data_IF_313335953346
#
_entry.id   IF_313335953346
#
_cell.length_a   1.000
_cell.length_b   1.000
_cell.length_c   1.000
_cell.angle_alpha   90.00
_cell.angle_beta   90.00
_cell.angle_gamma   90.00
#
_symmetry.space_group_name_H-M   'P 1'
#
loop_
_entity.id
_entity.type
_entity.pdbx_description
1 polymer ?
#
# COMPACT_ATOMS: atom_id res chain seq x y z
N UNK A 1 -65.66 -49.37 10.68
CA UNK A 1 -65.52 -47.72 10.19
C UNK A 1 -64.02 -47.67 10.90
N UNK A 2 -63.19 -47.41 10.16
CA UNK A 2 -62.43 -46.23 10.76
C UNK A 2 -62.53 -44.94 11.43
N UNK A 3 -62.38 -44.03 12.26
CA UNK A 3 -62.85 -43.07 13.26
C UNK A 3 -62.08 -42.18 12.32
N UNK A 4 -62.41 -41.05 11.95
CA UNK A 4 -61.78 -40.35 11.25
C UNK A 4 -60.86 -39.16 12.44
N UNK A 5 -59.33 -39.57 12.27
CA UNK A 5 -58.37 -38.50 12.98
C UNK A 5 -58.18 -37.36 12.44
N UNK A 6 -58.63 -36.33 13.05
CA UNK A 6 -58.37 -34.92 12.25
C UNK A 6 -57.58 -33.74 12.87
N UNK A 7 -56.30 -33.19 11.73
CA UNK A 7 -55.98 -31.84 12.23
C UNK A 7 -56.19 -30.34 11.33
N UNK A 8 -56.38 -29.42 12.14
CA UNK A 8 -56.35 -28.28 11.06
C UNK A 8 -55.49 -27.28 11.75
N UNK A 9 -54.88 -26.91 10.36
CA UNK A 9 -53.72 -25.60 10.54
C UNK A 9 -54.26 -24.90 9.78
N UNK A 10 -55.21 -24.26 10.72
CA UNK A 10 -55.76 -23.08 9.87
C UNK A 10 -54.49 -21.79 10.03
N UNK A 11 -53.82 -21.32 9.24
CA UNK A 11 -53.12 -19.99 8.95
C UNK A 11 -53.89 -18.83 8.90
N UNK A 12 -54.07 -18.51 9.82
CA UNK A 12 -54.85 -17.16 10.07
C UNK A 12 -54.05 -15.78 9.27
N UNK A 13 -53.83 -15.68 8.15
CA UNK A 13 -53.66 -14.63 7.05
C UNK A 13 -54.47 -13.60 6.54
N UNK A 14 -54.04 -12.41 7.56
CA UNK A 14 -54.42 -11.32 8.16
C UNK A 14 -53.94 -11.02 6.37
N UNK A 15 -54.14 -11.40 5.50
CA UNK A 15 -53.93 -10.46 4.10
C UNK A 15 -54.60 -11.04 2.33
N UNK A 16 -55.49 -10.08 2.02
CA UNK A 16 -55.99 -10.19 1.12
C UNK A 16 -55.00 -10.74 -0.66
N UNK A 17 -55.55 -11.70 -0.89
CA UNK A 17 -55.64 -11.58 -2.36
C UNK A 17 -56.63 -13.27 -2.67
N UNK A 18 -58.44 -12.75 -3.37
CA UNK A 18 -58.84 -13.83 -4.24
C UNK A 18 -58.95 -13.67 -5.69
N UNK A 19 -58.28 -14.74 -5.74
CA UNK A 19 -58.48 -15.65 -7.05
C UNK A 19 -58.78 -16.99 -7.05
N UNK A 20 -60.10 -17.15 -7.71
CA UNK A 20 -60.91 -18.35 -7.89
C UNK A 20 -60.09 -19.29 -9.16
N UNK A 21 -59.36 -20.58 -8.44
CA UNK A 21 -59.76 -21.80 -9.66
C UNK A 21 -59.89 -23.06 -9.48
N UNK A 22 -59.87 -23.76 -9.60
CA UNK A 22 -60.57 -25.22 -9.78
C UNK A 22 -60.19 -25.55 -7.95
N UNK A 23 -61.15 -26.62 -7.81
CA UNK A 23 -61.36 -27.60 -6.76
C UNK A 23 -59.90 -28.22 -6.13
N UNK A 24 -58.88 -27.91 -6.54
CA UNK A 24 -57.19 -28.56 -6.15
C UNK A 24 -57.13 -27.87 -4.90
N UNK A 25 -56.63 -29.01 -3.84
CA UNK A 25 -56.50 -28.48 -2.42
C UNK A 25 -55.32 -26.92 -2.45
N UNK A 26 -56.07 -26.58 -1.90
CA UNK A 26 -55.19 -25.31 -1.77
C UNK A 26 -54.31 -25.24 -0.71
N UNK A 27 -52.59 -25.47 -1.22
CA UNK A 27 -51.75 -25.46 0.03
C UNK A 27 -51.01 -24.10 0.14
N UNK A 28 -51.15 -24.41 1.26
CA UNK A 28 -50.34 -23.27 2.61
C UNK A 28 -49.15 -22.38 1.90
N UNK A 29 -49.24 -21.47 1.27
CA UNK A 29 -47.90 -20.57 0.65
C UNK A 29 -47.69 -19.51 2.02
N UNK A 30 -46.56 -19.61 2.15
CA UNK A 30 -45.79 -19.02 3.48
C UNK A 30 -45.03 -17.93 3.10
N UNK A 31 -45.44 -16.79 3.02
CA UNK A 31 -44.62 -15.46 2.72
C UNK A 31 -44.09 -14.73 3.76
N UNK A 32 -42.64 -15.70 4.30
CA UNK A 32 -41.94 -14.78 5.29
C UNK A 32 -41.31 -13.59 5.01
N UNK A 33 -41.40 -12.77 3.91
CA UNK A 33 -41.41 -11.57 3.59
C UNK A 33 -39.52 -11.15 2.96
N UNK A 34 -38.98 -10.19 3.14
CA UNK A 34 -38.05 -9.82 3.06
C UNK A 34 -37.32 -9.47 4.29
N UNK A 35 -36.03 -10.17 4.14
CA UNK A 35 -34.91 -10.10 5.56
C UNK A 35 -33.86 -9.01 4.39
N UNK A 36 -33.63 -8.02 5.26
CA UNK A 36 -32.38 -6.79 4.64
C UNK A 36 -31.57 -6.80 6.27
N UNK A 37 -30.14 -6.83 5.25
CA UNK A 37 -29.20 -6.63 7.03
C UNK A 37 -28.92 -4.98 6.62
N UNK A 38 -29.25 -4.42 7.57
CA UNK A 38 -28.98 -3.19 7.86
C UNK A 38 -27.43 -2.86 7.88
N UNK A 39 -27.34 -1.60 7.74
CA UNK A 39 -25.57 -1.32 7.58
C UNK A 39 -25.11 -0.87 9.14
N UNK A 40 -23.98 -1.48 9.71
CA UNK A 40 -23.26 -1.13 10.64
C UNK A 40 -23.30 0.55 11.59
N UNK A 41 -23.38 1.73 10.84
CA UNK A 41 -23.08 2.86 10.93
C UNK A 41 -24.33 3.57 10.82
N UNK A 42 -25.81 2.94 11.44
CA UNK A 42 -27.13 3.62 11.47
C UNK A 42 -26.72 5.56 11.92
N UNK A 43 -25.77 5.40 12.27
CA UNK A 43 -25.77 7.32 13.07
C UNK A 43 -25.51 7.85 11.49
N UNK A 44 -25.11 7.96 10.10
CA UNK A 44 -24.81 8.23 8.91
C UNK A 44 -26.36 8.61 8.39
N UNK A 45 -27.90 8.84 9.37
CA UNK A 45 -29.15 8.74 9.14
C UNK A 45 -29.72 9.73 8.16
N UNK A 46 -28.91 10.41 7.85
CA UNK A 46 -29.62 11.75 6.41
C UNK A 46 -29.36 11.21 4.85
N UNK A 47 -29.10 10.31 4.75
CA UNK A 47 -28.25 10.11 3.07
C UNK A 47 -29.47 9.54 2.14
N UNK A 48 -29.74 10.43 0.94
CA UNK A 48 -30.54 9.98 0.22
C UNK A 48 -30.94 8.80 -0.50
N UNK A 49 -31.65 8.27 -1.08
CA UNK A 49 -31.97 6.76 -1.66
C UNK A 49 -31.46 6.13 -2.76
N UNK A 50 -30.33 7.09 -3.74
CA UNK A 50 -29.72 6.62 -4.75
C UNK A 50 -28.72 5.95 -4.35
N UNK A 51 -28.20 5.12 -3.05
CA UNK A 51 -26.44 4.90 -2.37
C UNK A 51 -26.20 3.77 -2.41
N UNK A 52 -27.69 2.81 -2.94
CA UNK A 52 -27.78 1.25 -2.33
C UNK A 52 -27.36 0.18 -3.52
N UNK A 53 -26.31 -0.09 -3.35
CA UNK A 53 -25.11 -1.42 -3.56
C UNK A 53 -23.93 -0.82 -4.25
N UNK A 54 -22.83 -1.51 -4.06
CA UNK A 54 -22.36 -3.39 -4.04
C UNK A 54 -21.32 -2.97 -2.67
N UNK A 55 -20.54 -4.04 -1.87
CA UNK A 55 -20.33 -5.64 -1.98
C UNK A 55 -19.23 -5.73 -0.66
N UNK A 56 -19.47 -7.51 -0.18
CA UNK A 56 -18.51 -7.85 0.25
C UNK A 56 -18.64 -7.67 2.44
N UNK A 57 -19.45 -8.84 2.68
CA UNK A 57 -19.42 -8.48 4.48
C UNK A 57 -18.30 -8.89 5.19
N UNK A 58 -17.14 -7.74 5.67
CA UNK A 58 -16.17 -7.95 6.12
C UNK A 58 -17.07 -8.56 7.76
N UNK A 59 -16.61 -9.44 8.10
CA UNK A 59 -17.47 -9.87 9.07
C UNK A 59 -16.81 -9.45 10.69
N UNK A 60 -18.13 -8.83 10.99
CA UNK A 60 -17.89 -8.55 12.84
C UNK A 60 -16.99 -9.55 13.68
N UNK A 61 -16.22 -9.59 14.02
CA UNK A 61 -15.08 -10.40 14.66
C UNK A 61 -15.56 -11.26 15.75
N UNK A 62 -16.85 -10.66 16.41
CA UNK A 62 -17.33 -10.59 17.85
C UNK A 62 -18.99 -10.97 17.39
N UNK A 63 -20.00 -10.75 16.39
CA UNK A 63 -21.11 -11.53 16.70
C UNK A 63 -21.38 -11.29 14.81
N UNK A 64 -22.19 -12.60 14.09
CA UNK A 64 -22.77 -12.68 12.89
C UNK A 64 -24.07 -11.63 13.24
N UNK A 65 -23.85 -10.88 12.03
CA UNK A 65 -25.35 -10.28 11.97
C UNK A 65 -26.46 -11.32 11.62
N UNK A 66 -27.48 -11.17 11.73
CA UNK A 66 -28.16 -12.32 11.46
C UNK A 66 -29.76 -11.64 11.34
N UNK A 67 -30.50 -11.89 10.49
CA UNK A 67 -31.71 -11.73 10.45
C UNK A 67 -32.86 -12.63 10.90
N UNK A 68 -33.79 -12.44 12.00
CA UNK A 68 -34.54 -13.00 12.38
C UNK A 68 -36.51 -12.45 11.87
N UNK A 69 -36.79 -13.85 10.78
CA UNK A 69 -37.94 -13.47 10.50
C UNK A 69 -39.20 -14.61 11.01
N UNK A 70 -40.53 -14.11 11.31
CA UNK A 70 -41.14 -14.58 12.16
C UNK A 70 -42.65 -14.50 11.66
N UNK A 71 -43.27 -15.56 11.64
CA UNK A 71 -44.45 -16.10 11.09
C UNK A 71 -45.48 -17.25 12.60
N UNK A 72 -46.14 -16.97 12.88
CA UNK A 72 -47.34 -17.60 13.65
C UNK A 72 -48.19 -18.09 13.12
N UNK A 73 -48.66 -19.57 12.95
CA UNK A 73 -50.01 -20.41 12.45
C UNK A 73 -51.02 -21.13 13.82
N UNK A 74 -52.16 -21.22 13.71
CA UNK A 74 -53.04 -21.72 14.55
C UNK A 74 -52.80 -22.90 14.23
N UNK A 75 -52.92 -23.67 14.74
CA UNK A 75 -53.20 -25.20 15.10
C UNK A 75 -54.20 -26.01 15.81
N UNK A 76 -55.02 -26.58 15.40
CA UNK A 76 -56.19 -27.11 15.89
C UNK A 76 -56.49 -28.47 15.70
N UNK A 77 -56.68 -29.18 16.72
CA UNK A 77 -57.05 -31.00 17.03
C UNK A 77 -58.69 -31.33 16.96
N UNK A 78 -58.62 -32.02 16.75
CA UNK A 78 -60.31 -32.21 16.33
C UNK A 78 -60.59 -33.39 18.07
N UNK A 79 -61.37 -33.43 18.50
CA UNK A 79 -61.44 -34.61 19.52
C UNK A 79 -60.92 -36.02 19.88
N UNK A 80 -61.15 -36.62 18.56
CA UNK A 80 -60.39 -37.96 18.31
C UNK A 80 -58.74 -37.64 18.21
N UNK A 81 -58.23 -37.09 17.56
CA UNK A 81 -56.59 -36.76 17.99
C UNK A 81 -56.39 -36.49 19.07
N UNK A 82 -57.56 -35.64 20.03
CA UNK A 82 -56.38 -35.37 21.33
C UNK A 82 -57.23 -36.87 22.31
N UNK A 83 -58.20 -37.88 22.05
CA UNK A 83 -58.09 -38.91 22.56
C UNK A 83 -57.66 -39.83 22.62
N UNK A 84 -56.70 -39.91 21.13
CA UNK A 84 -55.87 -41.12 20.58
C UNK A 84 -54.49 -40.77 20.93
N UNK A 85 -54.22 -39.08 21.49
CA UNK A 85 -52.95 -38.15 21.87
C UNK A 85 -52.07 -38.74 20.32
N UNK A 86 -52.58 -38.10 18.83
CA UNK A 86 -52.41 -38.24 18.03
C UNK A 86 -50.69 -37.25 17.72
N UNK A 87 -49.82 -37.26 17.81
CA UNK A 87 -48.22 -36.52 17.47
C UNK A 87 -48.85 -35.95 16.20
N UNK A 88 -48.18 -34.70 15.86
CA UNK A 88 -47.72 -34.15 14.41
C UNK A 88 -46.65 -33.37 14.49
N UNK A 89 -45.55 -34.21 13.90
CA UNK A 89 -44.22 -33.66 13.42
C UNK A 89 -44.30 -32.54 12.43
N UNK A 90 -43.70 -31.52 12.45
CA UNK A 90 -43.73 -30.30 11.19
C UNK A 90 -42.33 -30.22 11.06
N UNK A 91 -41.86 -30.11 9.71
CA UNK A 91 -40.39 -29.85 9.05
C UNK A 91 -40.78 -28.41 8.03
N UNK A 92 -39.64 -27.61 8.21
CA UNK A 92 -39.46 -26.81 6.84
C UNK A 92 -38.26 -27.65 6.08
N UNK A 93 -38.60 -27.76 4.67
CA UNK A 93 -37.32 -28.01 3.90
C UNK A 93 -37.70 -27.45 2.32
N UNK A 94 -36.18 -27.31 2.14
CA UNK A 94 -35.83 -26.83 0.96
C UNK A 94 -36.61 -27.39 -0.52
N UNK A 95 -36.54 -26.75 -1.89
CA UNK A 95 -36.87 -27.59 -3.14
C UNK A 95 -36.32 -28.81 -3.67
N UNK A 96 -35.14 -29.44 -2.40
CA UNK A 96 -34.79 -30.87 -2.35
C UNK A 96 -35.24 -31.69 -1.59
N UNK A 97 -36.13 -31.34 -0.71
CA UNK A 97 -36.41 -32.38 0.64
C UNK A 97 -35.69 -32.50 1.59
N UNK A 98 -34.01 -31.47 1.68
CA UNK A 98 -33.12 -31.40 2.86
C UNK A 98 -33.59 -30.21 3.61
N UNK A 99 -33.15 -30.20 4.99
CA UNK A 99 -33.26 -28.75 5.58
C UNK A 99 -32.51 -27.73 5.60
N UNK A 100 -32.97 -26.30 4.72
CA UNK A 100 -32.92 -25.22 4.22
C UNK A 100 -31.36 -24.57 4.46
N UNK A 101 -30.12 -25.22 3.67
CA UNK A 101 -28.83 -24.52 4.08
C UNK A 101 -28.53 -23.24 4.14
N UNK A 102 -27.95 -22.60 5.47
CA UNK A 102 -27.96 -21.51 5.55
C UNK A 102 -29.28 -20.80 6.09
N UNK A 103 -30.35 -21.36 6.46
CA UNK A 103 -31.22 -20.62 7.42
C UNK A 103 -31.38 -21.78 8.92
N UNK A 104 -31.00 -21.33 9.88
CA UNK A 104 -31.36 -21.83 11.05
C UNK A 104 -33.54 -21.43 11.78
N UNK A 105 -33.57 -22.67 11.45
CA UNK A 105 -35.35 -22.82 11.79
C UNK A 105 -35.47 -23.19 13.12
N UNK A 106 -36.04 -22.25 13.83
CA UNK A 106 -37.18 -22.45 14.78
C UNK A 106 -38.28 -22.13 15.15
N UNK A 107 -38.57 -23.35 16.04
CA UNK A 107 -40.58 -23.63 16.28
C UNK A 107 -40.45 -23.03 17.81
N UNK A 108 -41.25 -22.21 17.94
CA UNK A 108 -41.40 -21.94 19.46
C UNK A 108 -40.38 -21.88 20.13
N UNK A 109 -39.43 -20.67 19.59
CA UNK A 109 -38.10 -20.41 19.97
C UNK A 109 -36.87 -21.75 20.23
N UNK A 110 -37.42 -22.58 20.14
CA UNK A 110 -36.71 -24.25 19.98
C UNK A 110 -35.86 -24.36 18.81
N UNK A 111 -34.50 -24.19 18.36
CA UNK A 111 -33.79 -24.60 17.30
C UNK A 111 -33.91 -26.08 16.79
N UNK A 112 -34.34 -26.48 15.98
CA UNK A 112 -34.92 -27.79 15.29
C UNK A 112 -33.17 -28.12 14.78
N UNK A 113 -32.76 -29.08 15.77
CA UNK A 113 -31.56 -29.89 15.46
C UNK A 113 -31.68 -30.92 14.34
N UNK A 114 -32.93 -31.85 14.06
CA UNK A 114 -33.06 -32.77 13.25
C UNK A 114 -34.17 -32.38 12.27
N UNK A 115 -34.63 -31.49 12.34
CA UNK A 115 -35.39 -30.23 11.16
C UNK A 115 -37.22 -30.30 11.35
N UNK A 116 -37.21 -31.51 12.23
CA UNK A 116 -38.84 -31.42 12.93
C UNK A 116 -38.81 -31.11 14.32
N UNK A 117 -40.12 -31.24 14.34
CA UNK A 117 -40.86 -30.29 16.10
C UNK A 117 -42.03 -30.93 16.05
N UNK A 118 -42.15 -31.54 17.08
CA UNK A 118 -43.26 -32.31 17.50
C UNK A 118 -44.06 -30.89 18.65
N UNK A 119 -45.49 -30.90 17.84
CA UNK A 119 -46.87 -30.74 18.09
C UNK A 119 -47.65 -31.95 18.80
N UNK A 120 -47.68 -31.39 20.14
CA UNK A 120 -48.67 -32.19 20.96
C UNK A 120 -50.10 -31.83 20.64
N UNK A 121 -51.29 -32.92 21.05
CA UNK A 121 -52.68 -32.86 20.55
C UNK A 121 -53.25 -31.91 21.74
N UNK A 122 -53.71 -30.73 21.35
CA UNK A 122 -54.72 -30.05 22.64
C UNK A 122 -56.19 -29.64 22.31
N UNK A 123 -56.99 -29.49 23.57
CA UNK A 123 -58.26 -28.94 23.73
C UNK A 123 -58.34 -27.64 23.12
N UNK A 124 -57.09 -26.58 23.40
CA UNK A 124 -57.08 -25.21 22.42
C UNK A 124 -56.38 -25.25 21.21
N UNK A 125 -56.49 -24.26 20.39
CA UNK A 125 -55.48 -24.05 19.38
C UNK A 125 -54.42 -23.54 19.75
N UNK A 126 -53.21 -24.30 19.31
CA UNK A 126 -51.90 -23.61 19.58
C UNK A 126 -51.17 -22.49 18.74
N UNK A 127 -50.92 -21.69 18.60
CA UNK A 127 -49.91 -20.89 17.88
C UNK A 127 -48.71 -21.22 17.95
N UNK A 128 -48.05 -22.19 16.63
CA UNK A 128 -47.07 -22.48 16.17
C UNK A 128 -46.23 -21.00 15.88
N UNK A 129 -45.08 -20.91 16.55
CA UNK A 129 -44.22 -19.77 15.95
C UNK A 129 -42.97 -20.43 15.14
N UNK A 130 -42.94 -19.81 14.28
CA UNK A 130 -41.96 -19.91 13.36
C UNK A 130 -40.68 -18.97 13.49
N UNK A 131 -39.85 -19.06 13.19
CA UNK A 131 -38.46 -18.11 13.67
C UNK A 131 -37.82 -18.80 12.28
N UNK A 132 -37.39 -17.80 11.01
CA UNK A 132 -35.94 -17.98 10.31
C UNK A 132 -34.87 -17.29 11.02
N UNK A 133 -33.61 -17.31 10.88
CA UNK A 133 -32.68 -16.74 11.42
C UNK A 133 -31.43 -17.18 10.43
N UNK A 134 -31.71 -16.17 9.10
CA UNK A 134 -30.88 -16.04 7.74
C UNK A 134 -29.67 -16.08 8.07
N UNK A 135 -28.62 -16.48 7.68
CA UNK A 135 -27.38 -16.28 7.67
C UNK A 135 -26.71 -15.40 6.20
N UNK A 136 -25.28 -14.67 6.36
CA UNK A 136 -25.35 -13.26 5.78
C UNK A 136 -24.11 -14.32 4.58
N UNK A 137 -23.37 -15.54 4.85
CA UNK A 137 -22.84 -15.69 3.85
C UNK A 137 -23.38 -17.05 2.19
N UNK A 138 -24.54 -16.48 2.84
CA UNK A 138 -25.56 -17.13 1.28
C UNK A 138 -25.94 -15.86 0.26
N UNK A 139 -24.90 -14.64 0.34
CA UNK A 139 -25.70 -13.79 0.05
C UNK A 139 -26.46 -13.07 -0.79
N UNK A 140 -26.91 -12.46 -2.13
CA UNK A 140 -28.42 -12.28 -2.34
C UNK A 140 -29.52 -13.67 -2.73
N UNK A 141 -30.52 -14.03 -2.18
CA UNK A 141 -31.11 -14.97 -2.95
C UNK A 141 -32.15 -15.03 -2.19
N UNK A 142 -32.96 -15.89 -3.14
CA UNK A 142 -34.22 -16.25 -2.38
C UNK A 142 -34.51 -18.05 -2.24
N UNK A 143 -34.63 -17.86 -1.19
CA UNK A 143 -35.24 -19.50 -0.49
C UNK A 143 -36.49 -19.70 -0.46
N UNK A 144 -36.76 -21.03 -0.78
CA UNK A 144 -37.95 -21.18 -1.00
C UNK A 144 -37.55 -22.96 -0.68
N UNK A 145 -39.24 -23.73 -0.57
CA UNK A 145 -39.37 -25.07 -0.23
C UNK A 145 -40.75 -25.61 0.01
N UNK A 146 -40.96 -26.66 0.78
CA UNK A 146 -41.84 -26.66 1.22
C UNK A 146 -42.21 -27.11 2.92
N UNK A 147 -43.24 -26.62 3.23
CA UNK A 147 -43.74 -27.35 4.51
C UNK A 147 -43.85 -28.93 4.92
N UNK A 148 -43.52 -29.60 5.60
CA UNK A 148 -44.04 -31.32 6.05
C UNK A 148 -44.55 -31.11 6.72
N UNK A 149 -45.32 -32.31 7.05
CA UNK A 149 -45.98 -32.77 8.12
C UNK A 149 -45.83 -34.12 8.01
N UNK A 150 -45.40 -34.81 9.03
CA UNK A 150 -45.83 -36.37 9.62
C UNK A 150 -46.37 -36.08 10.43
N UNK A 151 -47.22 -37.91 10.53
CA UNK A 151 -48.44 -37.33 11.47
C UNK A 151 -48.42 -39.11 12.07
N UNK A 152 -48.46 -39.35 13.31
CA UNK A 152 -48.91 -40.50 13.90
C UNK A 152 -49.99 -40.63 14.22
N UNK A 153 -51.01 -41.69 13.80
CA UNK A 153 -52.29 -41.66 13.97
C UNK A 153 -53.59 -40.95 13.85
N UNK A 154 -52.99 -39.75 12.38
CA UNK A 154 -54.14 -38.83 11.98
C UNK A 154 -54.07 -39.52 10.69
N UNK A 155 -55.89 -39.27 10.40
CA UNK A 155 -55.95 -39.62 9.00
C UNK A 155 -56.34 -38.51 7.94
N UNK A 156 -56.30 -37.57 8.44
CA UNK A 156 -56.61 -35.95 7.71
C UNK A 156 -55.59 -34.92 8.04
N UNK A 157 -55.48 -33.85 7.41
CA UNK A 157 -54.67 -32.88 7.63
C UNK A 157 -55.21 -31.96 6.35
N UNK A 158 -55.70 -30.58 7.09
CA UNK A 158 -56.58 -29.93 6.64
C UNK A 158 -56.85 -30.49 4.68
N UNK A 159 -57.93 -31.31 5.05
CA UNK A 159 -58.56 -32.24 4.13
C UNK A 159 -57.49 -32.95 3.10
N UNK A 160 -56.22 -32.94 3.30
CA UNK A 160 -55.09 -33.93 2.07
C UNK A 160 -55.77 -35.37 3.34
N UNK A 161 -55.44 -35.90 2.76
CA UNK A 161 -55.31 -38.12 3.45
C UNK A 161 -54.16 -38.29 3.37
N UNK A 162 -54.16 -38.58 5.23
CA UNK A 162 -52.74 -39.22 5.50
C UNK A 162 -52.37 -40.58 5.36
N UNK A 163 -51.94 -40.87 3.69
CA UNK A 163 -51.64 -42.27 3.48
C UNK A 163 -49.96 -42.16 3.18
N UNK A 164 -49.06 -41.08 3.14
CA UNK A 164 -48.01 -41.03 3.01
C UNK A 164 -47.50 -40.69 4.33
N UNK A 165 -46.15 -40.92 4.75
CA UNK A 165 -44.93 -40.20 5.76
C UNK A 165 -45.21 -38.68 5.63
N UNK A 166 -45.03 -38.50 4.52
CA UNK A 166 -44.64 -37.04 4.79
C UNK A 166 -45.39 -36.11 3.68
N UNK A 167 -46.04 -35.43 4.17
CA UNK A 167 -47.70 -34.69 3.43
C UNK A 167 -46.68 -33.14 3.01
N UNK A 168 -46.59 -32.74 2.13
CA UNK A 168 -46.83 -31.22 1.62
C UNK A 168 -48.22 -30.15 1.93
N UNK A 169 -47.90 -29.78 3.23
CA UNK A 169 -49.15 -28.82 3.38
C UNK A 169 -49.17 -27.34 2.61
N UNK A 170 -48.00 -27.04 2.61
CA UNK A 170 -47.59 -25.87 1.96
C UNK A 170 -46.09 -25.77 1.48
N UNK A 171 -46.27 -24.61 0.94
CA UNK A 171 -45.01 -23.92 -0.18
C UNK A 171 -44.29 -22.81 0.89
N UNK A 172 -43.12 -22.88 1.36
CA UNK A 172 -42.49 -20.94 2.08
C UNK A 172 -41.76 -20.45 0.97
N UNK A 173 -41.43 -19.41 1.15
CA UNK A 173 -40.62 -18.59 0.68
C UNK A 173 -39.94 -17.45 1.94
N UNK A 174 -38.79 -16.79 1.51
CA UNK A 174 -38.13 -15.88 1.92
C UNK A 174 -37.16 -15.01 0.90
N UNK A 175 -36.80 -13.90 0.98
CA UNK A 175 -35.87 -13.15 0.30
C UNK A 175 -35.06 -12.57 0.91
N UNK A 176 -33.72 -12.78 0.34
CA UNK A 176 -32.63 -11.91 1.60
C UNK A 176 -31.70 -11.35 0.89
N UNK A 177 -31.68 -9.79 0.95
CA UNK A 177 -31.21 -8.67 0.22
C UNK A 177 -30.36 -8.09 1.17
N UNK A 178 -29.22 -7.96 0.09
CA UNK A 178 -27.54 -7.56 0.53
C UNK A 178 -27.51 -5.94 -0.15
N UNK A 179 -28.16 -5.27 1.07
CA UNK A 179 -28.48 -3.32 1.02
C UNK A 179 -26.78 -2.78 1.29
N UNK A 180 -26.02 -3.07 0.17
CA UNK A 180 -24.89 -2.36 0.10
C UNK A 180 -24.53 -0.89 -0.12
N UNK A 181 -23.49 -0.29 -0.08
CA UNK A 181 -23.21 0.96 -0.48
C UNK A 181 -21.93 1.22 -1.04
N UNK A 182 -21.70 0.80 -2.82
CA UNK A 182 -20.75 1.26 -3.68
C UNK A 182 -20.42 2.73 -3.04
N UNK A 183 -20.79 3.70 -2.60
CA UNK A 183 -20.68 4.91 -2.26
C UNK A 183 -19.27 5.01 -1.36
N UNK A 184 -20.14 3.79 -0.35
CA UNK A 184 -18.91 3.72 0.57
C UNK A 184 -17.39 3.18 0.93
N UNK A 185 -17.57 2.80 -0.31
CA UNK A 185 -16.29 1.74 -0.34
C UNK A 185 -15.46 3.21 -0.83
N UNK A 186 -16.00 3.86 -1.95
CA UNK A 186 -15.66 5.23 -2.85
C UNK A 186 -15.10 6.28 -1.61
N UNK A 187 -15.76 6.08 -1.01
CA UNK A 187 -15.57 6.81 0.16
C UNK A 187 -14.33 6.84 0.96
N UNK A 188 -14.12 5.12 1.38
CA UNK A 188 -12.96 4.75 1.94
C UNK A 188 -11.96 5.08 1.04
N UNK A 189 -11.83 4.61 0.33
CA UNK A 189 -10.95 4.91 -0.54
C UNK A 189 -10.44 5.84 -0.72
N UNK A 190 -11.24 6.76 -1.02
CA UNK A 190 -10.88 8.63 -0.72
C UNK A 190 -10.74 8.66 0.32
N UNK A 191 -10.84 8.63 1.38
CA UNK A 191 -10.16 9.09 2.47
C UNK A 191 -9.03 8.23 3.22
N UNK A 192 -7.99 7.18 2.56
CA UNK A 192 -7.40 6.04 2.36
C UNK A 192 -6.33 7.21 1.49
N UNK A 193 -6.58 7.64 0.29
CA UNK A 193 -5.84 7.96 -0.19
C UNK A 193 -5.75 9.34 0.37
N UNK A 194 -6.76 10.37 0.53
CA UNK A 194 -5.79 11.53 1.74
C UNK A 194 -5.25 11.34 2.57
N UNK A 195 -5.03 10.03 3.26
CA UNK A 195 -4.27 9.89 4.59
C UNK A 195 -2.93 9.51 3.91
N UNK A 196 -2.76 8.60 2.89
CA UNK A 196 -1.64 8.27 2.45
C UNK A 196 -0.67 9.77 1.32
N UNK A 197 -1.46 10.72 0.64
CA UNK A 197 -1.11 12.16 0.71
C UNK A 197 -0.86 13.08 1.69
N UNK A 198 -1.31 13.02 2.42
CA UNK A 198 -1.09 13.82 4.09
C UNK A 198 0.29 12.77 4.53
N UNK A 199 0.31 12.16 4.69
CA UNK A 199 1.84 10.69 5.31
C UNK A 199 3.19 11.28 4.11
N UNK A 200 2.87 11.46 3.07
CA UNK A 200 3.96 12.02 2.01
C UNK A 200 4.42 13.69 2.10
N UNK A 201 3.45 14.25 2.84
CA UNK A 201 3.56 15.66 2.66
C UNK A 201 4.40 15.79 4.05
N UNK A 202 3.95 15.30 5.14
CA UNK A 202 4.76 15.11 6.43
C UNK A 202 6.34 14.26 6.58
N UNK A 203 6.31 13.61 5.31
CA UNK A 203 7.94 12.74 5.63
C UNK A 203 8.47 13.80 4.69
N UNK A 204 7.88 14.60 3.37
CA UNK A 204 8.80 15.44 2.61
C UNK A 204 8.98 16.52 3.51
N UNK A 205 8.19 17.29 4.64
CA UNK A 205 8.37 18.40 5.39
C UNK A 205 9.41 17.87 6.50
N UNK A 206 8.95 16.60 7.23
CA UNK A 206 10.21 16.17 8.02
C UNK A 206 11.83 15.98 7.90
N UNK A 207 11.80 15.87 6.17
CA UNK A 207 13.14 16.00 5.42
C UNK A 207 13.69 17.08 5.16
N UNK A 208 13.10 18.52 5.19
CA UNK A 208 13.25 19.45 4.90
C UNK A 208 13.82 20.50 6.42
N UNK A 209 13.17 20.03 7.13
CA UNK A 209 13.69 20.06 8.35
C UNK A 209 15.29 19.62 8.45
N UNK A 210 15.46 18.49 8.45
CA UNK A 210 16.71 17.65 8.07
C UNK A 210 17.80 18.33 7.36
N UNK A 211 17.27 19.07 5.95
CA UNK A 211 18.15 19.61 5.52
C UNK A 211 18.67 20.57 6.02
N UNK A 212 17.29 21.48 6.73
CA UNK A 212 17.57 22.87 7.08
C UNK A 212 18.52 22.86 8.32
N UNK A 213 18.24 22.05 9.04
CA UNK A 213 19.60 21.56 11.03
C UNK A 213 20.57 21.32 10.38
N UNK A 214 21.16 20.23 9.20
CA UNK A 214 22.23 20.51 8.46
C UNK A 214 22.73 21.17 8.08
N UNK A 215 22.55 21.93 7.41
CA UNK A 215 23.01 23.32 6.94
C UNK A 215 23.19 24.53 8.07
N UNK A 216 22.19 24.84 9.30
CA UNK A 216 22.61 25.27 10.40
C UNK A 216 23.79 25.33 11.03
N UNK A 217 23.90 23.57 11.32
CA UNK A 217 24.94 22.80 11.86
C UNK A 217 25.90 23.13 11.27
N UNK A 218 26.53 23.07 10.11
CA UNK A 218 27.43 23.34 9.16
C UNK A 218 28.21 24.85 9.20
N UNK A 219 26.86 25.57 9.39
CA UNK A 219 27.07 27.76 9.73
C UNK A 219 27.91 27.47 10.53
N UNK A 220 27.33 26.79 12.31
CA UNK A 220 27.88 27.18 13.14
C UNK A 220 29.28 26.41 13.58
N UNK A 221 29.48 24.97 13.13
CA UNK A 221 31.02 24.44 12.79
C UNK A 221 31.95 25.34 11.81
N UNK A 222 31.48 25.72 10.77
CA UNK A 222 32.40 26.81 10.35
C UNK A 222 33.25 28.18 11.17
N UNK A 223 31.69 28.97 11.95
CA UNK A 223 32.51 29.97 12.44
C UNK A 223 33.21 29.39 13.89
N UNK A 224 33.39 28.64 14.14
CA UNK A 224 34.08 27.57 15.34
C UNK A 224 35.51 27.29 14.84
N UNK A 225 35.69 27.28 13.49
CA UNK A 225 36.67 26.79 12.80
C UNK A 225 37.83 27.75 12.58
N UNK A 226 37.96 29.03 13.02
CA UNK A 226 38.71 29.71 11.95
C UNK A 226 39.64 30.57 13.17
N UNK A 227 40.27 29.27 13.97
CA UNK A 227 42.22 29.31 14.66
C UNK A 227 42.47 29.68 13.10
N UNK A 228 43.20 30.64 13.12
CA UNK A 228 43.97 30.45 11.95
C UNK A 228 45.14 30.20 12.19
N UNK A 229 45.82 29.06 11.48
CA UNK A 229 47.13 28.07 11.47
C UNK A 229 48.09 29.03 11.02
N UNK A 230 48.95 29.73 11.79
CA UNK A 230 49.97 30.56 12.13
C UNK A 230 50.78 30.11 11.21
N UNK A 231 51.74 30.75 10.35
CA UNK A 231 53.25 30.00 9.31
C UNK A 231 53.78 29.22 10.46
N UNK A 232 54.32 28.49 9.85
CA UNK A 232 55.57 27.88 10.33
C UNK A 232 56.34 26.65 9.79
N UNK A 233 58.12 26.97 9.83
CA UNK A 233 58.79 26.29 9.17
C UNK A 233 58.97 24.78 9.53
N UNK A 234 58.14 24.14 10.60
CA UNK A 234 58.16 22.49 10.92
C UNK A 234 57.00 21.93 10.59
N UNK A 235 55.58 22.78 9.69
CA UNK A 235 54.12 22.62 9.51
C UNK A 235 54.13 20.85 8.76
N UNK A 236 53.74 20.25 8.97
CA UNK A 236 53.73 19.14 8.40
C UNK A 236 53.03 19.51 7.61
N UNK A 237 53.39 18.32 6.38
CA UNK A 237 52.34 18.69 4.91
C UNK A 237 50.81 17.98 4.67
N UNK A 238 49.74 19.69 4.51
CA UNK A 238 48.57 19.16 4.92
C UNK A 238 47.94 19.18 3.32
N UNK A 239 47.20 18.20 3.21
CA UNK A 239 46.84 18.26 1.60
C UNK A 239 44.85 18.36 1.47
N UNK A 240 44.46 18.55 2.68
CA UNK A 240 42.75 18.81 2.68
C UNK A 240 42.49 20.36 2.05
N UNK A 241 43.30 21.31 2.44
CA UNK A 241 43.00 22.58 1.94
C UNK A 241 43.16 22.45 0.25
N UNK A 242 44.50 21.93 0.04
CA UNK A 242 45.00 21.97 -1.52
C UNK A 242 43.55 21.54 -2.32
N UNK A 243 43.20 19.86 -2.02
CA UNK A 243 42.46 19.05 -2.50
C UNK A 243 41.03 20.05 -2.71
N UNK A 244 40.73 20.77 -1.66
CA UNK A 244 39.85 21.14 -1.72
C UNK A 244 39.69 22.59 -2.61
N UNK A 245 40.59 23.28 -3.10
CA UNK A 245 40.86 24.53 -3.68
C UNK A 245 40.97 23.71 -5.39
N UNK A 246 41.72 22.60 -5.29
CA UNK A 246 42.29 21.54 -6.68
C UNK A 246 40.73 21.12 -7.02
N UNK A 247 39.44 20.74 -6.20
CA UNK A 247 38.52 20.29 -7.29
C UNK A 247 37.66 21.61 -7.12
N UNK A 248 37.86 22.85 -7.14
CA UNK A 248 37.54 24.43 -7.48
C UNK A 248 37.76 24.54 -9.00
N UNK A 249 39.45 24.19 -8.85
CA UNK A 249 39.98 24.86 -10.50
C UNK A 249 39.67 23.70 -11.45
N UNK A 250 39.77 22.48 -11.00
CA UNK A 250 39.18 21.18 -11.80
C UNK A 250 37.99 21.69 -12.75
N UNK A 251 36.81 21.92 -11.93
CA UNK A 251 35.65 22.17 -12.39
C UNK A 251 35.86 23.12 -13.48
N UNK A 252 36.40 24.66 -12.96
CA UNK A 252 36.58 25.68 -13.89
C UNK A 252 36.92 25.25 -15.29
N UNK A 253 38.52 24.25 -15.31
CA UNK A 253 39.26 24.43 -16.53
C UNK A 253 38.84 23.21 -17.13
N UNK A 254 37.61 22.29 -17.05
CA UNK A 254 37.11 21.45 -17.14
C UNK A 254 35.46 21.95 -18.19
N UNK A 255 35.07 23.27 -17.53
CA UNK A 255 34.19 23.62 -18.20
C UNK A 255 34.55 24.85 -19.04
N UNK A 256 36.02 25.65 -19.18
CA UNK A 256 36.92 26.09 -19.99
C UNK A 256 36.78 25.46 -21.40
N UNK A 257 37.09 24.08 -21.12
CA UNK A 257 37.40 22.73 -22.36
C UNK A 257 36.21 22.69 -22.91
N UNK A 258 35.37 22.47 -21.86
CA UNK A 258 33.99 22.52 -23.03
C UNK A 258 33.40 23.11 -23.29
N UNK A 259 33.45 24.41 -22.98
CA UNK A 259 33.39 25.55 -24.03
C UNK A 259 33.93 25.84 -25.31
N UNK A 260 35.46 25.46 -25.14
CA UNK A 260 36.38 25.28 -26.05
C UNK A 260 36.29 24.82 -27.60
N UNK A 261 35.78 23.41 -26.94
CA UNK A 261 35.28 22.05 -28.03
C UNK A 261 33.79 22.05 -28.30
N UNK A 262 33.21 23.34 -28.39
CA UNK A 262 31.51 23.26 -28.37
C UNK A 262 30.65 22.36 -27.69
N UNK A 263 31.11 21.55 -26.98
CA UNK A 263 30.75 20.50 -25.89
C UNK A 263 30.89 19.43 -26.08
N UNK A 264 32.46 19.20 -26.18
CA UNK A 264 33.70 18.26 -26.05
C UNK A 264 34.40 18.69 -24.87
N UNK A 265 34.54 17.95 -24.04
CA UNK A 265 36.26 18.84 -23.52
C UNK A 265 37.32 18.72 -23.91
N UNK A 266 38.25 19.73 -24.88
CA UNK A 266 39.14 19.83 -25.34
C UNK A 266 40.27 20.31 -24.42
N UNK A 267 41.44 19.84 -24.09
CA UNK A 267 42.80 20.20 -23.60
C UNK A 267 43.64 20.33 -24.78
N UNK A 268 44.74 20.62 -24.23
CA UNK A 268 46.25 20.33 -24.56
C UNK A 268 47.28 19.84 -23.57
N UNK A 269 47.81 18.53 -23.83
CA UNK A 269 48.85 17.73 -23.18
C UNK A 269 49.78 18.72 -22.61
N UNK A 270 49.89 19.18 -21.85
CA UNK A 270 50.97 20.16 -20.59
C UNK A 270 52.50 19.44 -21.26
N UNK A 271 52.54 17.70 -21.36
CA UNK A 271 54.36 17.96 -21.77
C UNK A 271 54.26 17.45 -23.21
N UNK A 272 53.19 16.88 -23.90
CA UNK A 272 53.23 16.29 -25.44
C UNK A 272 53.17 17.97 -26.41
N UNK A 273 52.11 18.18 -25.55
CA UNK A 273 51.40 19.50 -26.77
C UNK A 273 50.20 18.90 -27.65
N UNK A 274 50.13 17.69 -27.26
CA UNK A 274 49.17 16.93 -28.26
C UNK A 274 47.61 17.71 -27.09
N UNK A 275 46.84 17.65 -28.66
CA UNK A 275 44.96 17.72 -28.03
C UNK A 275 44.63 16.32 -27.40
N UNK A 276 43.77 16.64 -26.35
CA UNK A 276 43.18 15.15 -25.32
C UNK A 276 42.08 16.06 -25.34
N UNK A 277 40.89 14.46 -25.32
CA UNK A 277 39.58 15.09 -25.80
C UNK A 277 38.51 14.35 -24.80
N UNK A 278 36.95 14.88 -24.77
CA UNK A 278 36.16 13.95 -23.66
C UNK A 278 36.28 12.50 -23.92
N UNK A 279 36.97 11.81 -22.85
CA UNK A 279 37.04 10.36 -23.08
C UNK A 279 38.55 9.34 -23.01
N UNK A 280 39.66 10.55 -23.47
CA UNK A 280 41.03 10.23 -23.11
C UNK A 280 41.35 9.67 -21.82
N UNK A 281 42.10 8.88 -21.65
CA UNK A 281 42.69 8.59 -20.29
C UNK A 281 43.59 9.79 -19.69
N UNK A 282 43.28 11.04 -19.72
CA UNK A 282 44.08 11.93 -19.00
C UNK A 282 43.85 12.57 -17.49
N UNK A 283 44.82 12.71 -16.79
CA UNK A 283 44.57 13.23 -15.40
C UNK A 283 44.98 14.69 -14.96
N UNK A 284 44.74 15.23 -14.51
CA UNK A 284 45.10 16.94 -13.98
C UNK A 284 46.21 16.84 -12.98
N UNK A 285 47.19 17.67 -13.42
CA UNK A 285 48.54 18.06 -12.66
C UNK A 285 49.43 19.37 -12.39
N UNK A 286 49.51 18.77 -11.18
CA UNK A 286 50.01 19.93 -10.54
C UNK A 286 51.77 20.39 -11.18
N UNK A 287 52.24 21.33 -12.14
CA UNK A 287 53.49 21.00 -12.86
C UNK A 287 54.48 21.67 -12.14
N UNK A 288 54.69 21.95 -11.10
CA UNK A 288 55.55 22.05 -9.92
C UNK A 288 54.60 21.82 -8.62
N UNK A 289 54.83 20.56 -7.93
CA UNK A 289 54.15 19.70 -7.33
C UNK A 289 53.89 19.93 -5.88
N UNK A 290 52.41 20.20 -5.46
CA UNK A 290 51.89 21.00 -4.22
C UNK A 290 52.57 20.37 -3.38
N UNK A 291 53.44 19.44 -2.98
CA UNK A 291 54.00 19.20 -1.60
C UNK A 291 55.86 20.00 -1.84
N UNK A 292 56.43 20.19 -3.02
CA UNK A 292 57.28 21.06 -3.50
C UNK A 292 57.10 22.67 -2.82
N UNK A 293 55.88 23.17 -3.51
CA UNK A 293 55.29 24.43 -3.04
C UNK A 293 54.82 24.18 -1.99
N UNK A 294 54.10 23.53 -0.87
CA UNK A 294 53.95 23.57 0.61
C UNK A 294 54.91 23.78 1.40
N UNK A 295 56.09 22.78 1.17
CA UNK A 295 57.32 22.68 2.34
C UNK A 295 58.01 23.81 2.18
N UNK A 296 58.12 24.44 0.63
CA UNK A 296 58.86 25.26 0.31
C UNK A 296 58.28 27.21 1.14
N UNK A 297 57.06 27.27 1.59
CA UNK A 297 56.55 28.54 1.69
C UNK A 297 54.97 27.81 3.01
N UNK A 298 55.02 26.87 3.82
CA UNK A 298 54.71 26.99 5.11
C UNK A 298 55.19 27.42 6.45
N UNK A 299 56.10 28.17 6.41
CA UNK A 299 57.17 29.37 7.15
C UNK A 299 56.84 30.61 6.82
N UNK A 300 56.12 30.98 5.48
CA UNK A 300 55.77 32.14 5.60
C UNK A 300 54.00 32.71 4.96
N UNK A 301 53.23 31.54 4.65
CA UNK A 301 51.53 31.17 3.99
C UNK A 301 51.08 30.12 5.26
N UNK A 302 49.59 30.24 5.00
CA UNK A 302 48.92 29.03 5.79
C UNK A 302 48.63 28.49 5.19
N UNK A 303 47.60 27.39 5.74
CA UNK A 303 47.60 26.56 4.62
C UNK A 303 46.66 26.63 3.10
N UNK A 304 45.53 27.83 3.61
CA UNK A 304 44.64 28.06 2.44
C UNK A 304 45.26 28.96 1.73
N UNK A 305 46.19 29.58 1.86
CA UNK A 305 47.31 30.42 0.82
C UNK A 305 47.76 29.97 -0.14
N UNK A 306 48.26 28.61 0.97
CA UNK A 306 49.02 27.87 0.00
C UNK A 306 48.67 26.83 -1.26
N UNK A 307 46.80 26.49 -0.32
CA UNK A 307 46.33 26.02 -1.25
C UNK A 307 45.79 26.62 -3.00
N UNK A 308 45.75 28.16 -2.53
CA UNK A 308 45.39 29.19 -3.41
C UNK A 308 46.94 28.63 -4.55
N UNK A 309 47.85 29.58 -3.60
CA UNK A 309 48.98 29.33 -4.65
C UNK A 309 49.51 28.27 -5.46
N UNK A 310 49.30 26.71 -4.91
CA UNK A 310 49.40 25.61 -5.41
C UNK A 310 48.44 25.57 -6.82
N UNK A 311 47.18 26.02 -6.56
CA UNK A 311 45.89 25.89 -7.50
C UNK A 311 45.78 26.61 -8.41
N UNK A 312 46.47 27.79 -8.78
CA UNK A 312 46.38 28.83 -9.94
C UNK A 312 46.91 28.17 -11.32
N UNK A 313 46.09 28.87 -12.12
CA UNK A 313 45.50 27.74 -13.01
C UNK A 313 46.98 28.01 -14.15
N UNK A 314 48.04 28.57 -14.07
CA UNK A 314 49.54 28.47 -14.60
C UNK A 314 49.66 27.22 -14.23
N UNK A 315 49.95 26.42 -12.80
CA UNK A 315 50.55 25.57 -12.55
C UNK A 315 49.68 24.26 -12.39
N UNK A 316 48.30 23.90 -12.62
CA UNK A 316 47.33 23.32 -12.94
C UNK A 316 47.23 23.09 -14.15
N UNK A 317 47.46 22.11 -14.86
CA UNK A 317 47.38 21.25 -16.53
C UNK A 317 46.48 19.95 -16.63
N UNK A 318 46.85 19.22 -17.60
CA UNK A 318 46.20 18.52 -17.93
C UNK A 318 47.31 17.62 -18.69
N UNK A 319 47.74 16.22 -18.36
CA UNK A 319 48.03 15.22 -19.50
C UNK A 319 47.78 13.87 -19.36
N UNK A 320 48.03 12.70 -20.22
CA UNK A 320 47.93 11.28 -20.13
C UNK A 320 48.22 10.95 -18.90
N UNK A 321 47.58 10.04 -18.64
CA UNK A 321 47.16 9.49 -16.95
C UNK A 321 48.30 8.58 -17.02
N UNK A 322 49.35 7.85 -18.06
CA UNK A 322 51.01 7.30 -17.59
C UNK A 322 51.74 8.45 -17.87
N UNK A 323 51.72 9.92 -18.58
CA UNK A 323 52.83 10.16 -18.19
C UNK A 323 52.83 10.56 -16.59
N UNK A 324 51.08 11.46 -16.24
CA UNK A 324 51.05 11.97 -14.95
C UNK A 324 51.31 10.88 -13.84
N UNK A 325 51.39 9.35 -14.09
CA UNK A 325 51.83 8.64 -13.19
C UNK A 325 53.63 8.16 -13.37
N UNK A 326 53.88 8.45 -14.46
CA UNK A 326 55.12 8.61 -14.86
C UNK A 326 56.44 9.19 -13.92
N UNK A 327 55.73 10.50 -13.84
CA UNK A 327 56.41 11.86 -13.17
C UNK A 327 56.21 11.54 -11.61
N UNK A 328 54.66 11.45 -10.98
CA UNK A 328 54.58 11.83 -9.94
C UNK A 328 55.10 13.06 -9.08
N UNK A 329 55.92 12.84 -7.91
CA UNK A 329 56.02 14.52 -7.23
C UNK A 329 57.09 15.16 -8.21
N UNK A 330 58.01 14.21 -9.03
CA UNK A 330 59.04 14.75 -9.43
C UNK A 330 59.31 15.91 -10.17
N UNK A 331 60.12 17.13 -10.15
CA UNK A 331 59.89 18.50 -10.78
C UNK A 331 60.46 17.89 -12.73
N UNK A 332 60.01 18.81 -13.18
CA UNK A 332 60.08 18.49 -14.72
C UNK A 332 61.74 17.41 -15.43
N UNK A 333 62.70 18.62 -14.97
CA UNK A 333 63.70 18.51 -15.53
C UNK A 333 64.62 17.75 -14.46
N UNK A 334 64.00 16.82 -13.40
CA UNK A 334 64.33 16.20 -12.60
C UNK A 334 64.30 14.34 -13.13
N UNK A 335 62.48 14.55 -13.66
CA UNK A 335 61.96 13.55 -14.44
C UNK A 335 62.50 12.98 -15.82
N UNK A 336 62.27 14.20 -16.71
CA UNK A 336 62.21 14.07 -17.75
C UNK A 336 64.26 13.52 -19.10
N UNK A 337 64.14 12.45 -18.61
CA UNK A 337 65.01 11.77 -19.42
C UNK A 337 65.07 11.42 -20.45
N UNK A 338 66.35 11.17 -21.19
CA UNK A 338 66.19 10.88 -22.57
C UNK A 338 65.26 9.65 -22.94
N UNK A 339 65.36 8.52 -22.20
CA UNK A 339 64.35 7.49 -22.47
C UNK A 339 62.90 7.92 -22.24
N UNK A 340 62.73 8.53 -20.47
CA UNK A 340 61.50 9.16 -20.64
C UNK A 340 60.72 9.98 -21.65
N UNK A 341 61.62 10.94 -22.26
CA UNK A 341 61.07 11.89 -23.42
C UNK A 341 60.88 11.19 -24.87
N UNK A 342 61.05 10.29 -25.17
CA UNK A 342 61.57 8.89 -26.08
C UNK A 342 59.77 8.04 -25.80
N UNK A 343 60.01 7.46 -24.73
CA UNK A 343 58.71 6.52 -24.34
C UNK A 343 57.28 7.25 -24.11
N UNK A 344 57.16 8.39 -23.95
CA UNK A 344 55.87 9.44 -23.54
C UNK A 344 55.58 10.42 -24.44
N UNK A 345 56.66 10.82 -25.74
CA UNK A 345 56.74 11.34 -27.15
C UNK A 345 56.75 12.52 -26.29
N UNK A 346 57.70 13.35 -25.17
CA UNK A 346 57.26 14.49 -24.56
C UNK A 346 58.35 15.60 -25.42
N UNK A 347 57.17 16.35 -25.77
CA UNK A 347 57.67 17.74 -26.31
C UNK A 347 58.97 18.66 -25.58
N UNK A 348 59.60 18.41 -25.65
CA UNK A 348 61.01 19.40 -24.79
C UNK A 348 60.44 21.14 -24.42
N UNK A 349 60.22 21.34 -25.52
CA UNK A 349 59.69 22.80 -25.84
C UNK A 349 58.63 23.03 -25.19
N UNK A 350 57.32 22.46 -25.66
CA UNK A 350 56.05 22.75 -24.93
C UNK A 350 56.24 22.31 -22.84
N UNK A 351 56.83 21.46 -22.91
CA UNK A 351 57.34 21.04 -21.49
C UNK A 351 57.85 22.56 -20.02
N UNK A 352 58.99 22.85 -20.87
CA UNK A 352 59.68 23.87 -20.48
C UNK A 352 58.94 25.03 -20.75
N UNK A 353 58.23 25.33 -21.58
CA UNK A 353 57.43 26.82 -21.25
C UNK A 353 56.18 26.80 -20.41
N UNK A 354 55.28 25.33 -20.43
CA UNK A 354 55.22 25.28 -19.36
C UNK A 354 54.93 25.58 -18.11
N UNK A 355 56.19 24.83 -17.55
CA UNK A 355 57.08 25.14 -16.74
C UNK A 355 57.95 26.32 -16.14
N UNK A 356 58.22 26.83 -17.13
CA UNK A 356 57.98 28.70 -17.03
C UNK A 356 56.95 28.98 -16.22
N UNK A 357 55.83 29.13 -17.21
CA UNK A 357 54.37 29.68 -16.93
C UNK A 357 53.88 29.16 -15.61
N UNK A 358 54.30 28.03 -14.87
CA UNK A 358 53.89 27.48 -13.65
C UNK A 358 54.93 28.80 -12.59
N UNK A 359 56.16 28.29 -13.14
CA UNK A 359 56.92 29.06 -12.01
C UNK A 359 56.61 31.15 -12.04
N UNK A 360 55.94 31.41 -12.98
CA UNK A 360 55.70 32.46 -12.85
C UNK A 360 53.92 33.15 -12.41
N UNK A 361 53.59 32.14 -12.87
CA UNK A 361 52.02 32.25 -11.94
C UNK A 361 51.88 32.01 -10.60
N UNK A 362 52.72 31.12 -10.05
CA UNK A 362 53.03 30.64 -8.76
C UNK A 362 53.49 31.67 -8.15
N UNK A 363 54.74 32.79 -8.40
CA UNK A 363 55.10 34.09 -7.88
C UNK A 363 54.19 35.48 -8.20
N UNK A 364 53.07 34.95 -8.75
CA UNK A 364 51.97 35.84 -8.93
C UNK A 364 50.82 35.46 -8.07
N UNK A 365 50.62 34.76 -8.14
CA UNK A 365 49.69 34.11 -6.53
C UNK A 365 50.41 34.76 -5.62
N UNK A 366 51.30 34.06 -5.16
CA UNK A 366 52.35 34.71 -3.76
C UNK A 366 52.26 36.36 -3.62
N UNK A 367 52.34 37.21 -4.67
CA UNK A 367 52.48 38.73 -4.48
C UNK A 367 50.76 38.95 -4.41
N UNK A 368 50.18 38.39 -4.78
CA UNK A 368 48.52 39.20 -4.44
C UNK A 368 48.14 38.52 -3.19
N UNK A 369 48.84 37.65 -2.69
CA UNK A 369 48.74 37.31 -1.28
C UNK A 369 49.18 38.42 -0.57
N UNK A 370 50.24 38.76 -0.69
CA UNK A 370 51.51 39.39 0.08
C UNK A 370 51.29 40.88 -0.55
N UNK A 371 49.85 41.59 0.16
CA UNK A 371 49.52 42.96 -0.62
C UNK A 371 49.24 44.13 0.52
#
# INVERSE_FOLDING_TARGET
>A
MRRLVFLTVILILSISCSNKTDDGVKLVNVDFGKGQYEEPFVFLSSKPRILVKSLEYTPNFFLSDTIVLEKTFSIGFNEESIRSKSTAFVQLVDSTGFSPKGISVYFNDSLSSNGWYEIKPSLQEQDLKIKLKLDPDRGEHIFYGNVIIKADELDLINELNVQEENIVIGEWKVKQEISWPILLWIIWFIIVSFILVFLGILIKFIFEIFIWLGSVLNTSIASSSELKVVPNADRPYKRVEIDAVFKKTKTKLHAEAVIRGKGEALFQDCYTGKVLRGGDLYDYEHIRSSEEIYMKYRDILTNEEIAEVVNCEENVKVTLRSINQSKGKRRFEEWASQSIIMKHNICIKTSKENTKIADIGIKKAIKNLNR
#
